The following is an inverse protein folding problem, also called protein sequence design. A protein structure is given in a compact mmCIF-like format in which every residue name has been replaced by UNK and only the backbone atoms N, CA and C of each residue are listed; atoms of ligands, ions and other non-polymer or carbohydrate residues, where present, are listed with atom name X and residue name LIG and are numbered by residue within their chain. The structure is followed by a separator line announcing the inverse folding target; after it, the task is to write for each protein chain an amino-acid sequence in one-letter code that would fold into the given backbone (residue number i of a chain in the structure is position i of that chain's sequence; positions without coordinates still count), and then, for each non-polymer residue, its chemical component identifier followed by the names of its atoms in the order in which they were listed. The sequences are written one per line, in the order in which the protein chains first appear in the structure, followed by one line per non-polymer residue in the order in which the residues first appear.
data_IF_087661161068
#
_entry.id   IF_087661161068
#
_cell.length_a   1.000
_cell.length_b   1.000
_cell.length_c   1.000
_cell.angle_alpha   90.00
_cell.angle_beta   90.00
_cell.angle_gamma   90.00
#
_symmetry.space_group_name_H-M   'P 1'
#
loop_
_entity.id
_entity.type
_entity.pdbx_description
1 polymer ?
#
# COMPACT_ATOMS: atom_id res chain seq x y z
N UNK A 1 6.72 -7.40 20.13
CA UNK A 1 8.18 -7.51 19.97
C UNK A 1 9.13 -7.78 21.03
N UNK A 2 9.20 -6.84 21.47
CA UNK A 2 10.71 -6.51 22.56
C UNK A 2 10.42 -7.15 23.70
N UNK A 3 9.27 -7.27 24.15
CA UNK A 3 9.13 -8.80 25.15
C UNK A 3 9.31 -10.19 24.58
N UNK A 4 9.17 -10.69 23.66
CA UNK A 4 9.48 -11.88 23.05
C UNK A 4 10.79 -11.79 22.96
N UNK A 5 11.08 -10.64 22.34
CA UNK A 5 13.14 -11.17 22.13
C UNK A 5 13.75 -11.02 23.33
N UNK A 6 13.24 -10.37 24.44
CA UNK A 6 14.11 -10.67 26.02
C UNK A 6 13.75 -12.19 26.22
N UNK A 7 12.37 -12.93 25.70
CA UNK A 7 12.35 -14.29 26.06
C UNK A 7 13.14 -14.98 25.14
N UNK A 8 13.93 -14.77 24.44
CA UNK A 8 14.76 -15.55 23.51
C UNK A 8 14.40 -15.74 22.26
N UNK A 9 12.61 -14.66 21.47
CA UNK A 9 12.47 -15.61 20.27
C UNK A 9 13.05 -14.54 18.93
N UNK A 10 12.49 -15.55 18.27
CA UNK A 10 13.10 -15.48 16.88
C UNK A 10 12.41 -13.76 16.27
N UNK A 11 13.20 -13.55 15.33
CA UNK A 11 12.28 -12.57 14.33
C UNK A 11 12.42 -12.82 13.16
N UNK A 12 11.36 -11.91 12.71
CA UNK A 12 10.71 -12.42 10.94
C UNK A 12 10.08 -10.80 10.19
N UNK A 13 10.70 -10.98 9.37
CA UNK A 13 10.68 -9.82 7.97
C UNK A 13 10.41 -8.82 8.57
N UNK A 14 11.27 -8.45 9.01
CA UNK A 14 12.02 -7.35 9.74
C UNK A 14 12.14 -5.94 8.86
N UNK A 15 12.44 -6.24 7.92
CA UNK A 15 12.80 -5.53 6.31
C UNK A 15 11.43 -5.27 5.52
N UNK A 16 10.40 -5.75 6.14
CA UNK A 16 8.81 -5.85 5.66
C UNK A 16 7.97 -4.84 5.92
N UNK A 17 7.07 -3.86 4.87
CA UNK A 17 6.38 -2.76 5.71
C UNK A 17 5.24 -2.36 4.44
N UNK A 18 4.54 -2.12 4.71
CA UNK A 18 3.43 -1.40 3.98
C UNK A 18 3.64 0.04 3.80
N UNK A 19 4.03 0.29 2.34
CA UNK A 19 3.96 1.77 2.12
C UNK A 19 2.89 2.93 1.28
N UNK A 20 2.80 3.53 1.34
CA UNK A 20 1.40 4.19 0.42
C UNK A 20 1.85 5.30 -0.70
N UNK A 21 1.98 5.21 -1.60
CA UNK A 21 2.62 5.95 -2.91
C UNK A 21 1.49 7.31 -2.81
N UNK A 22 0.48 7.67 -2.82
CA UNK A 22 -0.15 8.80 -2.75
C UNK A 22 -0.56 9.45 -1.35
N UNK A 23 -0.06 10.03 -0.87
CA UNK A 23 0.04 11.04 0.03
C UNK A 23 -0.04 12.30 0.00
N UNK A 24 -1.77 12.91 -0.11
CA UNK A 24 -1.55 13.95 -0.83
C UNK A 24 -0.53 15.22 0.50
N UNK A 25 0.15 16.60 -0.66
CA UNK A 25 1.10 17.14 0.29
C UNK A 25 1.16 18.44 -0.13
N UNK A 26 0.65 19.81 0.97
CA UNK A 26 1.19 19.20 2.32
C UNK A 26 -0.11 18.87 3.21
N UNK A 27 -1.09 18.01 3.23
CA UNK A 27 -1.75 18.03 3.77
C UNK A 27 -2.12 16.52 4.75
N UNK A 28 -1.18 15.63 4.11
CA UNK A 28 -0.95 14.43 5.11
C UNK A 28 -2.12 13.31 4.84
N UNK A 29 -3.41 13.72 4.01
CA UNK A 29 -4.72 13.12 4.00
C UNK A 29 -3.76 11.98 2.50
N UNK A 30 -4.93 10.76 2.40
CA UNK A 30 -5.06 10.23 1.52
C UNK A 30 -5.49 10.57 0.39
N UNK A 31 -4.71 10.85 -0.45
CA UNK A 31 -5.64 10.41 -1.89
C UNK A 31 -5.66 9.48 -2.30
N UNK A 32 -6.79 9.04 -2.33
CA UNK A 32 -7.53 7.75 -3.25
C UNK A 32 -7.00 6.85 -3.90
N UNK A 33 -6.21 5.69 -3.32
CA UNK A 33 -6.02 5.12 -5.14
C UNK A 33 -6.68 4.74 -5.74
N UNK A 34 -7.99 4.79 -5.38
CA UNK A 34 -8.63 4.64 -6.81
C UNK A 34 -8.80 5.53 -7.75
N UNK A 35 -8.47 6.29 -7.68
CA UNK A 35 -7.88 7.59 -8.62
C UNK A 35 -7.05 6.49 -9.81
N UNK A 36 -5.86 6.33 -8.84
CA UNK A 36 -5.12 5.72 -9.70
C UNK A 36 -5.58 4.24 -10.45
N UNK A 37 -6.34 3.31 -9.65
CA UNK A 37 -6.64 2.02 -10.03
C UNK A 37 -7.73 2.04 -11.32
N UNK A 38 -8.78 3.34 -11.37
CA UNK A 38 -9.14 3.93 -12.01
C UNK A 38 -9.09 4.30 -13.52
N UNK A 39 -7.16 4.69 -13.40
CA UNK A 39 -7.28 4.85 -14.54
C UNK A 39 -6.06 6.39 -14.37
N UNK A 40 -5.75 6.45 -13.57
CA UNK A 40 -5.12 7.94 -13.63
C UNK A 40 -3.57 7.41 -13.15
N UNK A 41 -2.55 8.07 -13.19
CA UNK A 41 -1.26 8.02 -14.12
C UNK A 41 -0.56 8.78 -12.60
N UNK A 42 0.51 8.48 -12.38
CA UNK A 42 1.76 9.56 -11.41
C UNK A 42 3.14 9.71 -12.13
N UNK A 43 3.18 11.14 -12.15
CA UNK A 43 4.32 11.34 -12.93
C UNK A 43 5.37 12.52 -12.28
N UNK A 44 6.58 12.90 -12.42
CA UNK A 44 7.49 13.40 -11.67
C UNK A 44 7.31 15.00 -12.27
N UNK A 45 8.15 15.98 -11.01
CA UNK A 45 8.19 17.04 -11.93
C UNK A 45 9.27 17.34 -13.48
N UNK A 46 9.00 16.40 -14.00
CA UNK A 46 9.23 16.58 -15.37
C UNK A 46 8.02 16.17 -16.41
N UNK A 47 7.06 15.90 -15.58
CA UNK A 47 6.09 15.71 -16.31
C UNK A 47 6.06 14.24 -16.58
N UNK A 48 6.98 13.01 -16.36
CA UNK A 48 7.50 12.03 -17.09
C UNK A 48 6.77 10.90 -16.32
N UNK A 49 5.95 9.66 -16.35
CA UNK A 49 5.51 8.33 -15.89
C UNK A 49 6.76 8.24 -15.68
N UNK A 50 6.73 7.02 -14.52
CA UNK A 50 8.06 6.41 -13.94
C UNK A 50 8.17 4.84 -13.30
N UNK A 51 6.54 4.24 -13.76
CA UNK A 51 6.05 3.15 -13.48
C UNK A 51 4.94 2.86 -13.66
N UNK A 52 4.69 1.41 -13.71
CA UNK A 52 3.45 0.74 -13.59
C UNK A 52 2.38 0.80 -12.29
N UNK A 53 1.60 1.63 -12.65
CA UNK A 53 0.32 2.18 -11.17
C UNK A 53 -0.06 0.41 -10.67
N UNK A 54 -0.26 -0.34 -11.49
CA UNK A 54 -1.03 -1.77 -11.20
C UNK A 54 -0.47 -2.88 -10.34
N UNK A 55 0.62 -2.18 -9.97
CA UNK A 55 1.32 -2.74 -9.01
C UNK A 55 0.84 -2.36 -7.04
N UNK A 56 0.21 -1.57 -7.27
CA UNK A 56 -0.75 -1.20 -6.07
C UNK A 56 0.50 -0.18 -5.62
N UNK A 57 -0.44 0.46 -4.40
CA UNK A 57 -0.35 1.68 -3.50
C UNK A 57 1.17 1.36 -3.11
N UNK A 58 1.51 0.51 -2.21
CA UNK A 58 2.40 -0.12 -1.66
C UNK A 58 3.51 -0.61 -2.55
N UNK A 59 3.66 -1.11 -2.86
CA UNK A 59 4.80 -1.53 -3.80
C UNK A 59 5.61 -0.78 -4.98
N UNK A 60 4.48 0.99 -5.19
CA UNK A 60 4.62 1.89 -6.22
C UNK A 60 5.25 2.87 -5.08
N UNK A 61 5.32 3.04 -3.81
CA UNK A 61 5.16 3.79 -2.88
C UNK A 61 7.33 4.30 -2.65
N UNK A 62 8.15 3.13 -3.15
CA UNK A 62 9.07 2.83 -3.61
C UNK A 62 9.34 3.73 -4.55
N UNK A 63 8.46 3.65 -5.97
CA UNK A 63 9.47 4.56 -7.07
C UNK A 63 8.85 5.69 -6.94
N UNK A 64 7.76 6.23 -5.98
CA UNK A 64 7.73 8.00 -5.83
C UNK A 64 9.45 8.26 -4.78
N UNK A 65 9.73 7.22 -3.97
CA UNK A 65 10.84 7.57 -2.88
C UNK A 65 11.44 7.57 -4.05
N UNK A 66 11.71 6.67 -5.34
CA UNK A 66 12.88 6.63 -5.76
C UNK A 66 13.20 8.27 -6.79
N UNK A 67 11.86 9.26 -7.41
CA UNK A 67 12.05 10.15 -7.61
C UNK A 67 13.29 11.29 -7.54
N UNK A 68 13.10 11.37 -5.85
CA UNK A 68 14.31 12.34 -5.49
C UNK A 68 13.57 13.72 -5.93
N UNK A 69 12.47 13.85 -6.57
CA UNK A 69 11.54 14.87 -6.36
C UNK A 69 10.05 15.03 -6.59
N UNK A 70 9.43 16.22 -6.71
CA UNK A 70 7.98 16.30 -6.67
C UNK A 70 7.38 15.08 -7.93
N UNK A 71 6.58 14.49 -7.01
CA UNK A 71 5.61 13.28 -7.60
C UNK A 71 4.13 14.22 -7.93
N UNK A 72 3.34 13.89 -8.71
CA UNK A 72 1.88 14.64 -8.42
C UNK A 72 0.72 13.18 -9.48
N UNK A 73 -0.14 13.10 -8.86
CA UNK A 73 -1.53 12.30 -9.10
C UNK A 73 -1.77 13.31 -10.45
N UNK A 74 -2.65 12.37 -11.56
CA UNK A 74 -3.19 12.95 -12.80
C UNK A 74 -4.42 12.05 -12.76
N UNK A 75 -5.42 12.63 -12.86
CA UNK A 75 -6.71 11.59 -13.28
C UNK A 75 -7.32 13.04 -13.87
N UNK A 76 -9.10 11.95 -14.14
CA UNK A 76 -10.12 12.89 -14.76
C UNK A 76 -11.60 12.90 -14.31
N UNK A 77 -12.34 13.74 -14.56
CA UNK A 77 -13.53 14.04 -13.95
C UNK A 77 -14.27 12.80 -13.58
N UNK A 78 -14.92 12.07 -14.70
CA UNK A 78 -15.23 10.98 -13.98
C UNK A 78 -14.17 9.83 -13.23
N UNK A 79 -13.66 9.82 -13.41
CA UNK A 79 -12.42 8.76 -12.17
C UNK A 79 -12.58 9.66 -10.84
N UNK A 80 -12.84 11.27 -10.36
CA UNK A 80 -12.76 12.25 -9.32
C UNK A 80 -14.24 11.70 -8.82
N UNK A 81 -15.50 11.65 -9.99
CA UNK A 81 -16.57 11.70 -9.61
C UNK A 81 -16.62 9.81 -8.73
N UNK A 82 -15.68 9.08 -8.96
CA UNK A 82 -15.79 7.67 -8.03
C UNK A 82 -14.98 7.72 -6.66
N UNK A 83 -14.12 8.85 -7.02
CA UNK A 83 -13.75 8.77 -5.58
C UNK A 83 -14.20 9.66 -4.47
N UNK A 84 -14.86 10.71 -5.11
CA UNK A 84 -15.84 11.74 -4.25
C UNK A 84 -16.99 10.79 -3.25
N UNK A 85 -17.08 9.84 -3.29
CA UNK A 85 -17.87 8.87 -2.62
C UNK A 85 -17.20 8.59 -0.98
N UNK A 86 -16.03 8.63 -0.77
CA UNK A 86 -14.91 8.47 -0.20
C UNK A 86 -14.75 9.97 0.44
N UNK A 87 -15.00 10.05 2.43
CA UNK A 87 -15.57 11.18 2.77
C UNK A 87 -13.81 12.22 2.84
N UNK A 88 -12.47 11.42 3.22
CA UNK A 88 -11.31 11.77 3.61
C UNK A 88 -11.22 12.26 1.68
N UNK A 89 -11.47 12.02 0.85
CA UNK A 89 -11.46 12.41 -0.84
C UNK A 89 -12.02 13.73 -1.08
N UNK A 90 -13.14 13.74 -0.18
CA UNK A 90 -14.05 15.10 -0.56
C UNK A 90 -13.08 16.40 0.31
N UNK A 91 -13.01 15.84 1.35
CA UNK A 91 -11.93 16.79 2.77
C UNK A 91 -11.15 17.32 1.90
N UNK A 92 -10.24 16.28 1.37
CA UNK A 92 -9.12 17.31 0.45
C UNK A 92 -9.32 18.04 -0.77
N UNK A 93 -10.42 17.20 -1.42
CA UNK A 93 -11.06 18.64 -2.65
C UNK A 93 -10.98 20.02 -1.46
N UNK A 94 -12.13 20.04 -0.96
CA UNK A 94 -12.24 20.81 -0.05
C UNK A 94 -11.10 22.01 0.94
N UNK A 95 -10.21 21.54 1.19
CA UNK A 95 -9.02 21.61 1.34
C UNK A 95 -8.06 22.50 0.52
N UNK A 96 -8.53 22.07 -0.97
CA UNK A 96 -8.01 22.60 -2.28
C UNK A 96 -6.63 22.15 -2.05
N UNK A 97 -6.38 21.14 -1.65
CA UNK A 97 -5.24 19.73 -1.82
C UNK A 97 -5.29 18.79 -3.56
N UNK A 98 -6.40 19.14 -4.37
CA UNK A 98 -6.33 18.80 -5.61
C UNK A 98 -7.22 19.95 -6.18
N UNK A 99 -6.57 20.66 -7.82
CA UNK A 99 -6.63 21.28 -8.88
C UNK A 99 -6.81 20.61 -10.07
N UNK A 100 -7.64 21.41 -10.39
CA UNK A 100 -8.47 20.70 -11.84
C UNK A 100 -8.02 21.90 -13.02
N UNK A 101 -8.54 21.34 -14.17
CA UNK A 101 -8.34 22.84 -15.64
C UNK A 101 -8.93 21.63 -16.83
N UNK A 102 -9.50 22.21 -17.66
CA UNK A 102 -9.73 22.08 -18.85
C UNK A 102 -8.71 21.85 -19.60
N UNK A 103 -7.66 22.14 -19.50
CA UNK A 103 -6.33 21.90 -20.90
C UNK A 103 -5.16 21.28 -20.04
N UNK A 104 -4.05 20.85 -20.37
CA UNK A 104 -2.59 20.36 -20.26
C UNK A 104 -2.20 21.05 -19.38
N UNK A 105 -2.01 22.79 -20.51
CA UNK A 105 -1.14 23.55 -19.96
C UNK A 105 -1.77 23.88 -18.90
N UNK A 106 -3.36 24.47 -19.02
CA UNK A 106 -3.50 25.13 -17.73
C UNK A 106 -3.09 24.05 -16.37
N UNK A 107 -3.66 23.19 -16.32
CA UNK A 107 -3.33 21.32 -15.63
C UNK A 107 -1.43 21.97 -15.12
N UNK A 108 -0.67 21.98 -15.88
CA UNK A 108 0.86 22.05 -16.13
C UNK A 108 1.32 23.50 -15.05
N UNK A 109 0.50 24.28 -15.36
CA UNK A 109 0.62 25.34 -14.62
C UNK A 109 0.60 25.89 -13.04
N UNK A 110 -0.13 24.82 -12.30
CA UNK A 110 -0.74 24.70 -11.41
C UNK A 110 1.32 24.57 -10.39
N UNK A 111 1.91 23.87 -10.95
CA UNK A 111 2.90 23.01 -10.33
C UNK A 111 4.28 23.56 -11.01
N UNK A 112 4.16 24.32 -12.09
CA UNK A 112 5.71 24.71 -13.24
C UNK A 112 5.94 23.59 -13.83
N UNK A 113 5.04 22.65 -14.18
CA UNK A 113 5.36 21.45 -14.86
C UNK A 113 5.77 21.15 -16.64
N UNK A 114 6.58 21.13 -17.22
CA UNK A 114 6.91 21.14 -18.19
C UNK A 114 5.68 20.52 -19.58
N UNK A 115 5.30 21.55 -19.50
CA UNK A 115 3.55 21.46 -20.13
C UNK A 115 3.80 20.69 -21.66
N UNK A 116 4.61 20.78 -22.40
CA UNK A 116 5.19 19.69 -23.52
C UNK A 116 5.45 18.09 -23.09
N UNK A 117 6.12 18.36 -22.33
CA UNK A 117 6.33 16.99 -21.83
C UNK A 117 5.26 15.99 -21.07
N UNK A 118 4.72 17.05 -20.37
CA UNK A 118 2.83 16.18 -20.12
C UNK A 118 2.25 15.89 -20.65
N UNK A 119 1.58 16.60 -21.97
CA UNK A 119 1.05 16.39 -23.04
C UNK A 119 1.32 15.18 -23.87
N UNK A 120 3.04 14.82 -24.25
CA UNK A 120 3.58 13.88 -24.20
C UNK A 120 3.23 12.74 -23.79
N UNK A 121 3.08 12.17 -22.07
CA UNK A 121 3.05 11.58 -21.27
C UNK A 121 1.99 11.25 -21.41
N UNK A 122 0.48 12.36 -21.22
CA UNK A 122 -0.67 11.78 -21.37
C UNK A 122 -1.13 11.30 -22.80
N UNK A 123 -0.54 11.51 -23.61
CA UNK A 123 -0.86 11.02 -25.07
C UNK A 123 -0.36 9.59 -25.57
N UNK A 124 0.67 9.52 -24.91
CA UNK A 124 1.40 8.53 -24.99
C UNK A 124 0.95 7.31 -24.52
N UNK A 125 0.28 7.27 -22.78
CA UNK A 125 -0.16 6.65 -21.58
C UNK A 125 -2.11 6.44 -22.34
N UNK A 126 -2.74 7.73 -22.79
CA UNK A 126 -3.93 7.18 -23.76
C UNK A 126 -3.81 6.59 -25.49
N UNK A 127 -3.10 6.53 -25.79
CA UNK A 127 -2.40 5.28 -26.56
C UNK A 127 -2.17 4.44 -26.35
N UNK A 128 -1.80 4.11 -25.12
CA UNK A 128 -1.74 2.37 -24.91
C UNK A 128 -3.01 1.85 -24.00
N UNK A 129 -4.00 3.31 -23.77
CA UNK A 129 -5.48 2.49 -23.10
C UNK A 129 -6.14 2.23 -24.19
N UNK A 130 -5.88 2.77 -25.32
CA UNK A 130 -6.77 2.47 -26.55
C UNK A 130 -6.40 1.43 -27.38
N UNK A 131 -5.20 0.39 -27.04
CA UNK A 131 -4.26 -0.41 -27.55
C UNK A 131 -3.84 -0.13 -29.28
N UNK A 132 -3.88 1.32 -29.31
CA UNK A 132 -2.48 1.69 -30.39
C UNK A 132 -1.09 1.52 -30.14
N UNK A 133 -0.60 0.85 -29.07
CA UNK A 133 0.70 0.83 -28.74
C UNK A 133 0.90 0.05 -27.00
N UNK A 134 1.65 -0.51 -27.08
CA UNK A 134 1.98 -0.93 -25.63
C UNK A 134 2.11 0.21 -25.00
N UNK A 135 1.69 -0.36 -23.19
CA UNK A 135 2.35 0.90 -22.16
C UNK A 135 3.88 0.82 -22.00
N UNK A 136 4.56 1.87 -21.95
CA UNK A 136 5.95 1.86 -21.97
C UNK A 136 6.30 1.11 -20.83
N UNK A 137 5.42 0.86 -19.54
CA UNK A 137 5.66 0.03 -17.90
C UNK A 137 5.32 -1.07 -18.19
N UNK A 138 4.33 -1.67 -19.14
CA UNK A 138 3.44 -2.64 -19.09
C UNK A 138 2.13 -2.50 -18.02
N UNK A 139 1.51 -1.62 -18.18
CA UNK A 139 0.20 -1.47 -17.48
C UNK A 139 -0.57 -2.41 -18.38
N UNK A 140 -1.65 -2.74 -17.93
CA UNK A 140 -2.45 -3.90 -18.44
C UNK A 140 -3.63 -3.31 -18.44
N UNK A 141 -4.05 -2.75 -17.36
CA UNK A 141 -5.32 -2.46 -16.22
C UNK A 141 -5.64 -1.14 -16.46
N UNK A 142 -6.18 -0.20 -17.54
CA UNK A 142 -6.38 1.13 -18.08
C UNK A 142 -7.92 1.61 -17.23
N UNK A 143 -8.67 0.39 -17.03
CA UNK A 143 -9.79 1.17 -16.30
C UNK A 143 -10.99 2.47 -17.08
N UNK A 144 -11.20 3.62 -16.53
CA UNK A 144 -11.65 4.62 -17.28
C UNK A 144 -10.83 5.04 -18.65
N UNK A 145 -9.73 4.73 -18.51
CA UNK A 145 -8.80 5.67 -19.27
C UNK A 145 -9.00 5.16 -20.83
N UNK A 146 -8.70 5.99 -21.90
CA UNK A 146 -7.86 7.64 -22.27
C UNK A 146 -8.27 8.80 -21.50
N UNK A 147 -7.69 9.03 -20.48
CA UNK A 147 -7.42 10.15 -19.93
C UNK A 147 -8.26 11.27 -20.53
N UNK A 148 -9.45 11.96 -19.55
CA UNK A 148 -10.05 13.01 -20.89
C UNK A 148 -10.02 14.44 -19.96
N UNK A 149 -10.49 15.48 -20.50
CA UNK A 149 -10.74 16.93 -20.03
C UNK A 149 -12.26 17.14 -19.34
N UNK A 150 -11.95 17.45 -18.33
CA UNK A 150 -10.95 17.73 -17.18
C UNK A 150 -10.17 16.85 -16.11
N UNK A 151 -9.31 17.75 -16.64
CA UNK A 151 -8.53 16.79 -15.80
C UNK A 151 -8.10 17.62 -14.47
N UNK A 152 -7.37 16.70 -13.23
CA UNK A 152 -7.57 16.84 -11.95
C UNK A 152 -5.91 16.40 -11.98
N UNK A 153 -4.96 17.12 -10.80
CA UNK A 153 -3.69 16.63 -10.63
C UNK A 153 -3.79 16.87 -8.88
N UNK A 154 -2.92 16.28 -8.23
CA UNK A 154 -3.00 16.68 -6.73
C UNK A 154 -1.29 16.31 -6.64
N UNK A 155 -0.93 17.10 -6.00
CA UNK A 155 1.20 16.70 -5.63
C UNK A 155 1.11 15.90 -4.42
N UNK A 156 1.25 14.77 -4.91
CA UNK A 156 2.02 13.51 -3.50
C UNK A 156 3.29 13.05 -3.17
N UNK A 157 3.28 12.40 -1.95
CA UNK A 157 4.26 12.06 -1.00
C UNK A 157 3.96 10.70 -1.07
N UNK A 158 5.46 10.17 -0.70
CA UNK A 158 5.39 8.24 -0.18
C UNK A 158 5.18 8.34 1.16
N UNK A 159 4.20 7.88 1.81
CA UNK A 159 4.09 7.45 3.12
C UNK A 159 4.55 6.23 3.68
N UNK A 160 5.04 6.11 4.98
CA UNK A 160 5.01 4.29 5.65
C UNK A 160 3.99 4.17 6.29
N UNK A 161 2.67 3.46 6.36
CA UNK A 161 1.70 2.96 6.99
C UNK A 161 2.14 2.09 8.03
N UNK A 162 2.89 0.90 8.21
CA UNK A 162 2.97 0.18 9.26
C UNK A 162 3.73 -0.98 8.62
N UNK A 163 5.33 -1.27 9.60
CA UNK A 163 6.18 -2.62 9.76
C UNK A 163 5.34 -3.84 9.24
N UNK A 164 5.85 -5.23 8.27
CA UNK A 164 5.64 -5.86 8.50
C UNK A 164 6.45 -6.95 9.87
N UNK A 165 7.57 -6.65 10.39
CA UNK A 165 8.26 -6.99 10.96
C UNK A 165 7.62 -7.51 12.07
N UNK A 166 8.00 -8.90 12.52
CA UNK A 166 7.43 -9.47 14.12
C UNK A 166 8.35 -10.53 14.49
N UNK A 167 7.38 -11.05 15.69
CA UNK A 167 8.03 -12.13 15.94
C UNK A 167 7.86 -13.13 15.18
N UNK A 168 8.60 -14.60 14.90
CA UNK A 168 8.63 -15.71 14.48
C UNK A 168 7.88 -16.56 14.99
N UNK A 169 7.19 -17.39 14.13
CA UNK A 169 5.53 -17.92 14.78
C UNK A 169 5.04 -19.21 13.93
N UNK A 170 5.06 -20.07 14.59
CA UNK A 170 4.62 -21.27 13.86
C UNK A 170 3.02 -21.36 13.29
N UNK A 171 2.82 -22.41 12.40
CA UNK A 171 1.29 -22.10 11.95
C UNK A 171 0.32 -22.34 12.58
N UNK A 172 -0.04 -22.30 14.50
CA UNK A 172 -0.48 -22.69 15.34
C UNK A 172 -0.67 -21.09 16.34
N UNK A 173 0.73 -20.02 15.57
CA UNK A 173 0.89 -19.04 16.23
C UNK A 173 1.38 -19.15 17.44
N UNK A 174 2.53 -20.03 18.05
CA UNK A 174 3.43 -20.22 18.86
C UNK A 174 4.24 -19.49 18.27
N UNK A 175 5.10 -18.51 19.45
CA UNK A 175 6.40 -17.95 19.24
C UNK A 175 7.44 -18.74 19.62
N UNK A 176 8.25 -18.74 18.36
CA UNK A 176 9.51 -19.39 18.02
C UNK A 176 10.74 -18.67 18.68
N UNK A 177 11.14 -19.85 19.32
CA UNK A 177 12.51 -19.38 19.62
C UNK A 177 13.85 -18.92 18.44
N UNK A 178 15.01 -18.62 18.18
CA UNK A 178 16.12 -18.83 17.23
C UNK A 178 16.50 -19.77 16.72
N UNK A 179 15.98 -21.24 17.53
CA UNK A 179 16.15 -22.55 17.09
C UNK A 179 15.08 -23.05 17.01
N UNK A 180 13.97 -22.53 16.47
CA UNK A 180 12.87 -22.78 16.04
C UNK A 180 11.76 -23.90 17.08
N UNK A 181 12.42 -23.69 18.43
CA UNK A 181 11.59 -24.54 19.49
C UNK A 181 10.33 -23.45 19.88
N UNK A 182 9.37 -23.85 20.44
CA UNK A 182 8.33 -22.68 20.37
C UNK A 182 8.39 -22.84 22.20
N UNK A 183 8.30 -21.20 22.41
CA UNK A 183 8.19 -20.41 24.08
C UNK A 183 7.12 -20.70 24.24
N UNK A 184 7.08 -21.75 25.50
CA UNK A 184 5.41 -22.14 26.03
C UNK A 184 4.23 -21.14 26.52
N UNK A 185 3.55 -21.25 26.18
CA UNK A 185 2.20 -20.28 26.63
C UNK A 185 2.75 -19.21 26.37
N UNK A 186 3.13 -18.94 25.32
CA UNK A 186 3.84 -17.57 24.48
C UNK A 186 3.13 -17.85 22.61
N UNK A 187 1.83 -16.77 22.74
CA UNK A 187 1.53 -16.82 21.09
C UNK A 187 1.66 -14.86 20.89
N UNK A 188 1.39 -15.42 19.34
CA UNK A 188 1.51 -13.69 18.52
C UNK A 188 0.84 -13.68 17.57
N UNK A 189 -0.08 -12.35 17.15
CA UNK A 189 -0.76 -12.08 16.01
C UNK A 189 -0.58 -11.18 15.63
N UNK A 190 -1.57 -10.49 14.42
CA UNK A 190 -1.68 -9.35 13.97
C UNK A 190 -0.05 -8.41 14.16
N UNK A 191 0.00 -7.25 14.44
CA UNK A 191 1.49 -6.66 14.29
C UNK A 191 2.02 -7.21 15.29
N UNK A 192 2.12 -8.05 15.85
CA UNK A 192 3.07 -8.57 16.78
C UNK A 192 3.74 -9.93 16.23
N UNK A 193 3.13 -10.62 15.56
CA UNK A 193 3.83 -11.70 14.78
C UNK A 193 4.37 -10.63 13.52
N UNK A 194 5.18 -12.08 12.72
CA UNK A 194 5.84 -11.32 11.67
C UNK A 194 4.91 -11.57 10.39
N UNK A 195 4.62 -10.63 9.38
CA UNK A 195 3.44 -10.39 8.54
C UNK A 195 3.35 -11.32 7.28
N UNK A 196 2.23 -11.30 6.56
CA UNK A 196 2.83 -12.73 5.26
C UNK A 196 3.17 -11.66 4.04
N UNK A 197 3.05 -10.69 4.44
CA UNK A 197 3.44 -9.61 2.87
C UNK A 197 5.16 -9.75 2.28
N UNK A 198 5.56 -10.41 2.23
CA UNK A 198 7.00 -11.27 2.07
C UNK A 198 8.03 -10.67 3.25
N UNK A 199 9.33 -10.87 2.66
CA UNK A 199 10.40 -10.90 4.03
C UNK A 199 11.02 -9.46 4.16
N UNK A 200 10.75 -8.89 2.72
CA UNK A 200 11.56 -7.49 2.92
C UNK A 200 10.74 -6.46 2.01
N UNK A 201 11.11 -5.08 2.08
CA UNK A 201 10.13 -4.11 1.38
C UNK A 201 8.64 -4.16 1.16
N UNK A 202 7.86 -3.45 0.27
CA UNK A 202 6.72 -3.08 0.02
C UNK A 202 5.78 -3.94 -1.12
N UNK A 203 6.53 -4.48 -1.53
CA UNK A 203 6.38 -5.45 -2.98
C UNK A 203 5.21 -6.65 -2.98
N UNK A 204 5.22 -6.88 -1.62
CA UNK A 204 4.28 -8.14 -1.34
C UNK A 204 3.31 -8.02 -0.46
N UNK A 205 2.97 -6.53 -0.47
CA UNK A 205 1.95 -6.21 0.55
C UNK A 205 0.69 -5.96 -0.21
N UNK A 206 -0.51 -7.00 0.25
CA UNK A 206 -2.34 -6.63 -0.47
C UNK A 206 -3.16 -6.35 0.41
N UNK A 207 -3.87 -5.53 -0.20
CA UNK A 207 -4.98 -4.82 0.92
C UNK A 207 -5.53 -5.60 2.00
N UNK A 208 -5.79 -5.76 3.03
CA UNK A 208 -6.49 -6.76 3.58
C UNK A 208 -5.54 -7.51 4.16
N UNK A 209 -4.46 -7.64 4.49
CA UNK A 209 -3.27 -8.26 4.91
C UNK A 209 -3.12 -8.17 6.10
N UNK A 210 -3.24 -6.74 6.86
CA UNK A 210 -2.96 -6.68 8.13
C UNK A 210 -4.50 -7.30 8.94
N UNK A 211 -5.51 -6.88 8.43
CA UNK A 211 -6.84 -7.38 9.14
C UNK A 211 -6.84 -9.14 8.93
N UNK A 212 -6.20 -10.02 8.11
CA UNK A 212 -6.15 -11.22 7.74
C UNK A 212 -5.16 -12.02 9.39
N UNK A 213 -3.78 -11.01 9.30
CA UNK A 213 -3.12 -11.58 10.29
C UNK A 213 -3.71 -11.05 10.96
N UNK A 214 -4.32 -10.16 11.94
CA UNK A 214 -4.65 -9.90 13.15
C UNK A 214 -5.77 -11.00 13.54
N UNK A 215 -7.17 -11.05 13.11
CA UNK A 215 -8.15 -11.78 12.84
C UNK A 215 -7.38 -13.61 12.58
N UNK A 216 -6.98 -14.00 11.53
CA UNK A 216 -6.73 -15.41 11.51
C UNK A 216 -5.53 -15.89 12.74
N UNK A 217 -4.50 -15.28 12.51
CA UNK A 217 -3.44 -15.54 13.97
C UNK A 217 -4.24 -15.81 15.28
N UNK A 218 -4.99 -14.66 15.45
CA UNK A 218 -5.70 -14.63 16.99
C UNK A 218 -6.21 -15.56 16.71
N UNK A 219 -7.46 -15.92 15.85
CA UNK A 219 -8.26 -17.24 15.71
C UNK A 219 -7.23 -18.91 16.07
N UNK A 220 -6.39 -18.68 15.27
CA UNK A 220 -5.24 -20.19 15.15
C UNK A 220 -4.59 -20.08 16.58
N UNK A 221 -4.29 -18.90 17.16
CA UNK A 221 -3.61 -19.19 18.65
C UNK A 221 -4.41 -19.37 19.34
N UNK A 222 -6.04 -18.44 20.16
CA UNK A 222 -6.93 -19.29 20.63
C UNK A 222 -7.41 -20.57 20.32
N UNK A 223 -7.26 -21.22 19.67
CA UNK A 223 -7.82 -22.82 19.31
C UNK A 223 -6.27 -23.45 19.58
N UNK A 224 -5.33 -23.36 19.28
CA UNK A 224 -4.06 -23.66 20.04
C UNK A 224 -3.64 -23.79 21.52
N UNK A 225 -3.83 -22.48 22.04
CA UNK A 225 -3.82 -22.31 23.48
C UNK A 225 -5.33 -22.93 24.15
N UNK A 226 -6.39 -23.24 23.80
CA UNK A 226 -6.96 -23.78 24.30
C UNK A 226 -6.73 -25.32 24.29
N UNK A 227 -6.04 -25.93 22.94
CA UNK A 227 -6.31 -27.33 23.10
C UNK A 227 -4.75 -27.97 24.27
N UNK A 228 -3.68 -27.14 24.38
CA UNK A 228 -2.79 -27.20 25.16
C UNK A 228 -3.41 -27.20 26.84
N UNK A 229 -3.92 -26.19 26.74
CA UNK A 229 -4.99 -26.23 28.18
C UNK A 229 -5.33 -27.63 28.20
N UNK A 230 -6.33 -28.15 27.41
CA UNK A 230 -6.88 -30.35 27.45
C UNK A 230 -5.77 -30.62 27.97
N UNK A 231 -4.87 -30.97 27.05
CA UNK A 231 -3.98 -32.28 26.65
C UNK A 231 -3.18 -31.47 27.95
N UNK A 232 -3.08 -30.81 28.61
CA UNK A 232 -2.31 -30.62 29.74
C UNK A 232 -3.20 -30.90 31.17
N UNK A 233 -4.36 -30.78 30.92
CA UNK A 233 -5.42 -31.05 32.22
C UNK A 233 -5.40 -32.64 32.06
N UNK A 234 -5.70 -33.11 31.18
CA UNK A 234 -6.02 -34.53 30.82
C UNK A 234 -4.41 -35.07 31.51
N UNK A 235 -3.31 -35.01 31.10
CA UNK A 235 -2.44 -35.08 31.71
C UNK A 235 -2.28 -35.26 33.14
N UNK A 236 -2.49 -34.26 33.93
CA UNK A 236 -2.42 -34.25 35.51
C UNK A 236 -3.86 -35.19 36.08
N UNK A 237 -4.73 -35.63 35.65
CA UNK A 237 -6.28 -36.45 35.57
C UNK A 237 -5.64 -38.11 35.61
N UNK A 238 -4.08 -38.30 34.82
CA UNK A 238 -3.93 -39.46 35.14
C UNK A 238 -2.81 -39.56 36.11
N UNK A 239 -2.35 -38.82 36.51
CA UNK A 239 -1.74 -38.70 37.42
C UNK A 239 -2.09 -38.06 38.56
N UNK A 240 -3.02 -38.79 38.95
CA UNK A 240 -3.94 -38.87 40.51
C UNK A 240 -4.36 -40.44 40.46
#
# INVERSE_FOLDING_TARGET
VQWGRELGAGLANMGAYQGYAAVAYPHGSLLSWTTLEKGGILVNSRGERFGNEDIGYSGYARLVLGQQTEVFAIFDDRIKAIADKEDEFRELVNLGGIKSADSIDALAAFFKLPAETLAQTLHAYNDAAQGKQADNFGRSKFALAPLQAKYWICRVTPGLFHTQGGLAIDTDGRVLKKDGTPIPNLFAGGGAAGGISGQTGAMGYASGNGLLTAIGLGYLSGRAATQELKDSAQLKGLSS
#
